data_IF_387113495005
#
_entry.id   IF_387113495005
#
_cell.length_a   1.000
_cell.length_b   1.000
_cell.length_c   1.000
_cell.angle_alpha   90.00
_cell.angle_beta   90.00
_cell.angle_gamma   90.00
#
_symmetry.space_group_name_H-M   'P 1'
#
loop_
_entity.id
_entity.type
_entity.pdbx_description
1 polymer ?
#
# COMPACT_ATOMS: atom_id res chain seq x y z
N UNK A 1 -16.58 -16.04 -18.49
CA UNK A 1 -15.15 -15.95 -18.37
C UNK A 1 -14.80 -15.81 -19.76
N UNK A 2 -13.71 -15.43 -19.85
CA UNK A 2 -12.90 -15.47 -21.62
C UNK A 2 -12.46 -16.78 -22.02
N UNK A 3 -12.41 -17.80 -22.81
CA UNK A 3 -11.81 -18.82 -23.40
C UNK A 3 -10.01 -18.27 -22.85
N UNK A 4 -9.84 -17.11 -23.69
CA UNK A 4 -8.45 -16.68 -23.03
C UNK A 4 -7.89 -17.26 -21.69
N UNK A 5 -8.83 -17.01 -20.15
CA UNK A 5 -8.23 -17.00 -19.03
C UNK A 5 -8.01 -18.03 -18.85
N UNK A 6 -9.30 -19.32 -19.69
CA UNK A 6 -9.68 -20.64 -19.22
C UNK A 6 -7.38 -21.45 -19.61
N UNK A 7 -6.69 -20.57 -20.57
CA UNK A 7 -5.46 -21.36 -21.01
C UNK A 7 -5.07 -21.26 -20.24
N UNK A 8 -5.03 -20.14 -19.33
CA UNK A 8 -3.93 -19.38 -18.55
C UNK A 8 -3.19 -20.36 -17.20
N UNK A 9 -1.79 -20.19 -17.47
CA UNK A 9 -1.51 -21.15 -16.05
C UNK A 9 -1.99 -20.71 -14.99
N UNK A 10 -1.93 -21.29 -13.54
CA UNK A 10 -2.29 -20.58 -12.08
C UNK A 10 -1.75 -18.90 -12.11
N UNK A 11 0.20 -19.11 -12.56
CA UNK A 11 0.70 -18.16 -12.55
C UNK A 11 0.07 -16.91 -12.87
N UNK A 12 0.05 -17.13 -14.21
CA UNK A 12 -0.38 -15.94 -15.27
C UNK A 12 -1.88 -15.81 -15.02
N UNK A 13 -3.19 -16.51 -14.07
CA UNK A 13 -3.62 -15.70 -13.98
C UNK A 13 -3.90 -15.35 -12.90
N UNK A 14 -3.01 -15.40 -11.81
CA UNK A 14 -2.59 -14.16 -10.59
C UNK A 14 -2.33 -12.81 -11.19
N UNK A 15 -1.27 -13.12 -11.71
CA UNK A 15 -0.98 -11.79 -12.76
C UNK A 15 -2.21 -10.87 -13.29
N UNK A 16 -3.00 -11.62 -14.14
CA UNK A 16 -4.34 -11.10 -14.76
C UNK A 16 -4.98 -10.33 -13.24
N UNK A 17 -5.55 -11.10 -12.68
CA UNK A 17 -6.43 -11.36 -11.54
C UNK A 17 -5.75 -10.19 -10.87
N UNK A 18 -4.81 -10.24 -10.39
CA UNK A 18 -4.08 -8.62 -9.62
C UNK A 18 -4.25 -7.65 -10.67
N UNK A 19 -3.93 -7.28 -11.82
CA UNK A 19 -3.38 -6.25 -12.83
C UNK A 19 -5.17 -5.50 -13.16
N UNK A 20 -6.41 -7.01 -13.28
CA UNK A 20 -7.37 -6.09 -13.24
C UNK A 20 -8.56 -5.91 -11.24
N UNK A 21 -7.81 -6.01 -10.71
CA UNK A 21 -8.20 -5.33 -9.46
C UNK A 21 -7.27 -4.06 -9.10
N UNK A 22 -6.61 -4.05 -9.31
CA UNK A 22 -5.50 -2.44 -9.55
C UNK A 22 -6.14 -1.40 -10.59
N UNK A 23 -6.95 -1.86 -11.63
CA UNK A 23 -7.62 -1.44 -13.11
C UNK A 23 -8.28 -1.01 -12.01
N UNK A 24 -9.67 -1.84 -11.57
CA UNK A 24 -11.11 -1.27 -11.05
C UNK A 24 -11.34 0.00 -10.05
N UNK A 25 -9.93 -0.47 -9.18
CA UNK A 25 -9.62 0.22 -7.80
C UNK A 25 -9.26 1.66 -7.82
N UNK A 26 -8.15 1.42 -9.20
CA UNK A 26 -7.05 2.64 -8.87
C UNK A 26 -7.08 3.04 -10.02
N UNK A 27 -7.41 2.71 -11.23
CA UNK A 27 -7.59 3.40 -12.74
C UNK A 27 -6.19 2.92 -13.12
N UNK A 28 -4.72 2.05 -12.39
CA UNK A 28 -3.48 1.80 -12.86
C UNK A 28 -3.63 -0.02 -12.76
N UNK A 29 -2.60 -0.51 -14.42
CA UNK A 29 -2.11 -1.94 -14.11
C UNK A 29 -1.11 -2.13 -13.28
N UNK A 30 -0.79 -3.64 -13.44
CA UNK A 30 0.16 -4.21 -12.73
C UNK A 30 2.03 -3.65 -13.44
N UNK A 31 1.79 -2.88 -14.75
CA UNK A 31 3.27 -2.29 -15.28
C UNK A 31 3.33 -1.17 -14.37
N UNK A 32 2.31 -0.05 -14.36
CA UNK A 32 2.36 0.83 -13.81
C UNK A 32 2.44 0.83 -12.24
N UNK A 33 1.80 0.15 -11.70
CA UNK A 33 2.48 -0.09 -9.73
C UNK A 33 3.34 -0.81 -10.29
N UNK A 34 4.19 -1.64 -11.06
CA UNK A 34 6.01 -1.87 -10.88
C UNK A 34 6.57 -0.77 -11.15
N UNK A 35 6.55 0.03 -12.03
CA UNK A 35 6.76 1.75 -12.50
C UNK A 35 6.85 2.31 -11.06
N UNK A 36 5.79 2.53 -10.13
CA UNK A 36 5.59 3.20 -9.40
C UNK A 36 6.58 2.73 -8.18
N UNK A 37 6.95 1.36 -8.18
CA UNK A 37 7.65 -0.08 -7.28
C UNK A 37 9.10 0.94 -7.41
N UNK A 38 9.69 1.08 -8.93
CA UNK A 38 10.98 1.49 -9.09
C UNK A 38 11.17 2.47 -9.07
N UNK A 39 10.28 3.73 -9.08
CA UNK A 39 10.46 5.08 -8.88
C UNK A 39 11.04 5.50 -7.54
N UNK A 40 9.84 4.55 -6.54
CA UNK A 40 10.14 4.75 -5.25
C UNK A 40 11.12 4.43 -4.67
N UNK A 41 11.69 3.72 -5.16
CA UNK A 41 13.27 2.62 -4.82
C UNK A 41 12.92 1.39 -4.37
N UNK A 42 12.02 1.13 -4.25
CA UNK A 42 10.80 -0.22 -3.48
C UNK A 42 10.48 0.56 -2.02
N UNK A 43 10.54 1.36 -2.09
CA UNK A 43 10.10 1.75 -0.56
C UNK A 43 8.83 2.51 -0.20
N UNK A 44 8.41 2.37 1.02
CA UNK A 44 7.07 2.99 1.61
C UNK A 44 7.33 4.78 1.21
N UNK A 45 6.22 5.50 0.96
CA UNK A 45 6.62 7.21 0.41
C UNK A 45 6.46 7.51 1.66
N UNK A 46 5.73 6.99 3.15
CA UNK A 46 5.62 7.80 4.32
C UNK A 46 6.90 7.70 4.95
N UNK A 47 7.44 6.22 5.60
CA UNK A 47 8.22 5.91 6.45
C UNK A 47 9.37 5.21 5.92
N UNK A 48 10.00 5.27 4.22
CA UNK A 48 11.12 4.90 3.74
C UNK A 48 11.45 3.67 3.99
N UNK A 49 10.55 2.85 4.78
CA UNK A 49 11.00 1.08 4.97
C UNK A 49 11.22 0.45 3.30
N UNK A 50 12.61 -0.27 3.13
CA UNK A 50 12.42 -1.15 1.57
C UNK A 50 11.52 -2.35 1.96
N UNK A 51 11.13 -2.99 0.73
CA UNK A 51 9.91 -4.07 0.89
C UNK A 51 10.62 -5.36 1.17
N UNK A 52 11.58 -5.37 0.81
CA UNK A 52 12.24 -6.58 2.13
C UNK A 52 12.54 -6.22 3.29
N UNK A 53 12.88 -4.97 4.38
CA UNK A 53 12.55 -5.35 5.54
C UNK A 53 10.87 -5.00 5.67
N UNK A 54 9.83 -4.79 4.98
CA UNK A 54 8.69 -5.19 5.14
C UNK A 54 7.92 -6.55 5.05
N UNK A 55 8.50 -7.22 4.46
CA UNK A 55 8.24 -8.45 4.05
C UNK A 55 8.85 -9.41 5.28
N UNK A 56 9.99 -8.95 5.59
CA UNK A 56 10.57 -9.88 6.94
C UNK A 56 9.82 -9.60 8.13
N UNK A 57 8.69 -8.66 8.05
CA UNK A 57 8.02 -8.38 9.54
C UNK A 57 6.96 -9.50 9.43
N UNK A 58 7.37 -10.93 9.81
CA UNK A 58 6.04 -12.34 10.03
C UNK A 58 4.91 -11.44 10.42
N UNK A 59 3.91 -11.89 8.87
CA UNK A 59 2.39 -11.91 9.04
C UNK A 59 2.19 -12.84 8.05
N UNK A 60 1.00 -13.76 9.05
CA UNK A 60 0.72 -15.23 8.79
C UNK A 60 0.12 -14.60 7.16
N UNK A 61 0.46 -15.21 6.36
CA UNK A 61 -0.01 -14.93 4.66
C UNK A 61 -1.76 -15.35 5.03
N UNK A 62 -2.46 -14.30 4.59
CA UNK A 62 -4.21 -14.32 4.85
C UNK A 62 -4.48 -15.48 3.46
N UNK A 63 -4.80 -16.28 3.94
CA UNK A 63 -5.27 -17.49 2.48
C UNK A 63 -3.87 -17.60 1.53
N UNK A 64 -2.78 -17.94 2.39
CA UNK A 64 -1.97 -18.74 1.54
C UNK A 64 -0.88 -17.36 0.56
N UNK A 65 -1.39 -16.48 0.48
CA UNK A 65 -0.80 -15.26 -0.25
C UNK A 65 -0.06 -14.39 0.54
N UNK A 66 1.57 -14.63 0.12
CA UNK A 66 1.94 -13.08 0.99
C UNK A 66 1.28 -11.75 1.03
N UNK A 67 0.79 -11.08 1.59
CA UNK A 67 0.64 -9.39 1.39
C UNK A 67 1.82 -9.11 0.57
N UNK A 68 0.92 -8.07 -0.59
CA UNK A 68 2.10 -6.85 -0.97
C UNK A 68 3.01 -6.26 0.02
N UNK A 69 4.30 -6.10 -0.04
CA UNK A 69 4.51 -5.26 0.81
C UNK A 69 4.03 -3.84 1.08
N UNK A 70 3.91 -3.50 -0.55
CA UNK A 70 3.39 -1.72 -0.62
C UNK A 70 2.62 -2.01 -1.61
N UNK A 71 1.32 -1.43 -0.86
CA UNK A 71 0.19 -1.34 -1.17
C UNK A 71 -0.17 0.39 -1.89
N UNK A 72 -1.50 0.22 -2.77
CA UNK A 72 -1.29 1.61 -3.31
C UNK A 72 -2.45 2.10 -2.38
N UNK A 73 -1.66 3.56 -2.21
CA UNK A 73 -2.40 4.74 -0.99
C UNK A 73 -3.28 5.80 -2.72
N UNK A 74 -4.35 6.09 -1.71
CA UNK A 74 -4.96 6.81 -2.97
C UNK A 74 -6.30 7.81 -1.99
N UNK A 75 -5.94 8.89 -2.69
CA UNK A 75 -7.21 10.08 -2.14
C UNK A 75 -8.48 9.70 -2.16
N UNK A 76 -9.40 9.44 -0.79
CA UNK A 76 -10.89 8.89 -1.39
C UNK A 76 -12.22 10.08 -1.42
N UNK A 77 -11.39 11.02 -1.25
CA UNK A 77 -12.19 12.26 -2.33
C UNK A 77 -11.93 12.06 -4.08
N UNK A 78 -10.86 12.02 -4.41
CA UNK A 78 -10.67 11.92 -6.18
C UNK A 78 -10.45 10.96 -6.51
N UNK A 79 -10.06 9.71 -5.97
CA UNK A 79 -9.59 8.76 -6.45
C UNK A 79 -8.07 8.68 -6.56
N UNK A 80 -7.66 9.81 -6.42
CA UNK A 80 -6.00 9.81 -7.56
C UNK A 80 -5.13 8.94 -6.04
N UNK A 81 -3.97 8.34 -7.12
CA UNK A 81 -3.22 7.53 -6.79
C UNK A 81 -1.95 8.26 -5.92
N UNK A 82 -1.63 8.63 -4.75
CA UNK A 82 -0.91 9.42 -3.64
C UNK A 82 0.33 9.01 -4.06
N UNK A 83 0.85 7.08 -4.15
CA UNK A 83 1.85 6.27 -3.88
C UNK A 83 1.85 5.48 -3.60
N UNK A 84 2.61 4.24 -3.11
CA UNK A 84 2.59 3.06 -2.91
C UNK A 84 3.21 3.26 -0.97
N UNK A 85 2.58 2.73 -0.09
CA UNK A 85 3.16 2.61 1.37
C UNK A 85 2.80 1.41 1.84
N UNK A 86 3.57 1.09 3.05
CA UNK A 86 3.37 -0.08 3.58
C UNK A 86 2.27 -0.54 4.00
N UNK A 87 1.62 -1.27 4.00
CA UNK A 87 0.06 -1.94 4.88
C UNK A 87 0.19 -0.89 6.29
N UNK A 88 1.03 -0.88 7.06
CA UNK A 88 0.91 -0.10 8.46
C UNK A 88 1.18 1.44 8.20
N UNK A 89 1.68 1.88 7.26
CA UNK A 89 1.86 3.23 7.02
C UNK A 89 0.50 3.80 6.50
N UNK A 90 -0.13 2.81 5.27
CA UNK A 90 -1.79 2.93 4.83
C UNK A 90 -3.07 2.88 5.85
N UNK A 91 -2.71 1.90 6.92
CA UNK A 91 -3.58 1.80 7.90
C UNK A 91 -3.76 2.77 8.82
N UNK A 92 -2.12 3.60 9.12
CA UNK A 92 -2.43 4.48 10.03
C UNK A 92 -2.90 5.89 9.26
N UNK A 93 -2.80 6.23 7.86
CA UNK A 93 -3.59 6.99 7.61
C UNK A 93 -4.94 6.99 7.46
N UNK A 94 -5.61 5.73 7.28
CA UNK A 94 -6.77 5.70 7.62
C UNK A 94 -7.74 6.12 8.48
N UNK A 95 -6.63 5.05 9.48
CA UNK A 95 -7.18 5.49 11.35
C UNK A 95 -7.72 6.87 11.44
N UNK A 96 -6.82 7.49 10.73
CA UNK A 96 -7.07 9.40 11.36
C UNK A 96 -7.91 9.85 10.16
N UNK A 97 -8.85 9.14 8.89
CA UNK A 97 -9.98 9.53 8.45
C UNK A 97 -8.98 10.61 7.23
N UNK A 98 -7.77 9.88 6.83
CA UNK A 98 -6.74 11.12 6.03
C UNK A 98 -6.49 12.30 6.39
N UNK A 99 -7.14 13.13 7.28
CA UNK A 99 -7.19 13.96 7.55
C UNK A 99 -6.00 15.04 8.62
N UNK A 100 -5.33 15.81 7.52
CA UNK A 100 -4.34 16.93 7.91
C UNK A 100 -4.05 16.88 9.20
N UNK A 101 -5.16 17.61 9.77
CA UNK A 101 -5.43 18.35 10.80
C UNK A 101 -5.12 17.72 11.89
N UNK A 102 -6.06 16.11 12.16
CA UNK A 102 -5.54 15.36 12.73
C UNK A 102 -4.10 14.36 13.23
N UNK A 103 -3.60 14.55 12.05
CA UNK A 103 -2.46 14.20 11.74
C UNK A 103 -1.14 15.68 12.74
N UNK A 104 -1.26 17.07 12.58
CA UNK A 104 -0.96 17.76 12.90
C UNK A 104 -1.34 17.89 14.53
N UNK A 105 -2.34 17.50 15.24
CA UNK A 105 -2.78 17.39 16.11
C UNK A 105 -2.03 16.54 16.64
N UNK A 106 -1.76 15.16 16.50
CA UNK A 106 -1.34 14.09 16.92
C UNK A 106 0.25 14.83 17.49
N UNK A 107 0.82 15.08 16.47
CA UNK A 107 2.43 16.20 16.56
C UNK A 107 2.22 16.43 17.83
N UNK A 108 1.47 17.53 17.89
CA UNK A 108 1.34 18.76 19.49
C UNK A 108 0.90 17.33 20.50
N UNK A 109 0.30 16.99 20.16
CA UNK A 109 -0.18 15.43 21.22
C UNK A 109 1.33 14.70 21.73
N UNK A 110 2.04 14.22 20.86
CA UNK A 110 3.55 13.64 21.41
C UNK A 110 4.15 14.44 21.65
N UNK A 111 4.44 15.79 21.48
CA UNK A 111 5.49 16.78 21.94
C UNK A 111 5.45 17.35 22.93
N UNK A 112 3.68 17.84 23.69
CA UNK A 112 3.65 17.85 25.17
C UNK A 112 3.66 16.97 26.02
N UNK A 113 3.14 15.49 25.42
CA UNK A 113 3.71 14.40 26.37
C UNK A 113 4.96 14.01 26.29
N UNK A 114 6.03 14.26 25.92
CA UNK A 114 7.34 14.08 25.42
C UNK A 114 8.12 15.01 26.82
N UNK A 115 7.44 15.94 27.09
CA UNK A 115 8.06 16.68 28.31
C UNK A 115 8.24 16.46 29.72
N UNK A 116 7.95 15.27 30.11
CA UNK A 116 8.07 14.10 31.34
C UNK A 116 9.16 13.04 31.27
N UNK A 117 10.35 12.90 30.48
CA UNK A 117 10.79 11.79 30.32
C UNK A 117 12.10 12.43 30.11
N UNK A 118 12.95 13.25 30.80
CA UNK A 118 14.38 13.59 30.72
C UNK A 118 14.94 13.28 31.69
#
# INVERSE_FOLDING_TARGET
MSKRYKDMTPEERKVYDRSGHLRRKYGIDLNEYNRMREEQGYCCLLCGRHEDDIRSVKRAPAKGRPPDPLVVDHCHETGDVRGLLCSRCNDGLGKLCDDPEMLRKGIVYLEEGAGGRG
#
